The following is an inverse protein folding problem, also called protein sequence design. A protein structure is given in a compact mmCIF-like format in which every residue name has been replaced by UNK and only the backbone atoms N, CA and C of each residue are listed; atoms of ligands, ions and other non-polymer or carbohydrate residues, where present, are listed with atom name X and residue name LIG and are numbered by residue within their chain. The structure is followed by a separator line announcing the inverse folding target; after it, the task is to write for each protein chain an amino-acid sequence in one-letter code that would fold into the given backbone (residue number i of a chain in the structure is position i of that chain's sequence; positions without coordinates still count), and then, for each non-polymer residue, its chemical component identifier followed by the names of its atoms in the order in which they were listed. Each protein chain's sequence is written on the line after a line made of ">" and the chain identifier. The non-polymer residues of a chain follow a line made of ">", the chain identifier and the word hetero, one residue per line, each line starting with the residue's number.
data_IF_879281182799
#
_entry.id   IF_879281182799
#
_cell.length_a   1.000
_cell.length_b   1.000
_cell.length_c   1.000
_cell.angle_alpha   90.00
_cell.angle_beta   90.00
_cell.angle_gamma   90.00
#
_symmetry.space_group_name_H-M   'P 1'
#
loop_
_entity.id
_entity.type
_entity.pdbx_description
1 polymer ?
#
# COMPACT_ATOMS: atom_id res chain seq x y z
N UNK A 1 -4.61 8.29 -14.47
CA UNK A 1 -3.40 7.22 -14.87
C UNK A 1 -3.18 6.73 -15.42
N UNK A 2 -2.95 7.32 -16.61
CA UNK A 2 -2.81 6.78 -17.54
C UNK A 2 -0.87 5.60 -17.65
N UNK A 3 -0.28 6.27 -16.78
CA UNK A 3 1.46 5.71 -16.36
C UNK A 3 0.78 4.04 -15.90
N UNK A 4 -0.19 4.38 -14.73
CA UNK A 4 -0.33 3.38 -13.70
C UNK A 4 -1.32 2.14 -14.52
N UNK A 5 -2.29 2.55 -15.51
CA UNK A 5 -3.02 1.85 -16.26
C UNK A 5 -1.86 1.02 -17.20
N UNK A 6 -0.91 1.30 -17.48
CA UNK A 6 -0.31 1.21 -18.76
C UNK A 6 0.56 -0.17 -18.13
N UNK A 7 0.70 -0.10 -17.19
CA UNK A 7 1.77 -1.38 -16.58
C UNK A 7 0.82 -2.28 -16.11
N UNK A 8 -0.83 -2.40 -16.13
CA UNK A 8 -1.56 -3.97 -16.03
C UNK A 8 -1.82 -4.29 -17.45
N UNK A 9 -1.57 -2.85 -18.49
CA UNK A 9 -1.92 -3.34 -20.22
C UNK A 9 -0.98 -3.97 -20.73
N UNK A 10 0.53 -3.57 -20.41
CA UNK A 10 1.58 -4.41 -21.09
C UNK A 10 2.22 -5.65 -20.20
N UNK A 11 1.08 -5.81 -18.86
CA UNK A 11 1.73 -7.30 -18.01
C UNK A 11 2.45 -7.05 -16.95
N UNK A 12 3.10 -6.08 -16.93
CA UNK A 12 4.09 -5.69 -15.77
C UNK A 12 3.46 -5.14 -14.42
N UNK A 13 2.52 -5.50 -14.39
CA UNK A 13 1.52 -5.51 -12.98
C UNK A 13 0.34 -6.70 -12.98
N UNK A 14 0.10 -7.12 -11.77
CA UNK A 14 -1.01 -7.78 -11.25
C UNK A 14 -1.88 -6.93 -10.61
N UNK A 15 -3.21 -6.25 -11.33
CA UNK A 15 -4.33 -5.41 -10.98
C UNK A 15 -5.18 -6.19 -10.61
N UNK A 16 -5.99 -5.95 -9.24
CA UNK A 16 -7.48 -6.40 -8.77
C UNK A 16 -8.22 -5.36 -8.75
N UNK A 17 -9.68 -5.78 -8.22
CA UNK A 17 -10.19 -4.79 -7.58
C UNK A 17 -10.23 -5.86 -6.13
N UNK A 18 -9.71 -5.08 -5.15
CA UNK A 18 -9.73 -5.95 -3.57
C UNK A 18 -11.12 -5.45 -3.07
N UNK A 19 -11.92 -6.30 -2.62
CA UNK A 19 -13.05 -6.31 -1.92
C UNK A 19 -12.63 -5.91 -0.71
N UNK A 20 -12.70 -4.30 0.26
CA UNK A 20 -12.68 -3.78 1.38
C UNK A 20 -14.02 -4.39 2.18
N UNK A 21 -13.88 -5.02 2.95
CA UNK A 21 -15.75 -5.35 3.95
C UNK A 21 -15.83 -4.06 4.73
N UNK A 22 -16.73 -4.23 5.27
CA UNK A 22 -17.69 -3.15 6.47
C UNK A 22 -16.74 -3.54 7.33
N UNK A 23 -16.58 -1.57 8.28
CA UNK A 23 -16.83 -0.45 7.51
C UNK A 23 -15.30 -0.10 7.13
N UNK A 24 -16.01 0.66 5.51
CA UNK A 24 -14.87 0.68 4.98
C UNK A 24 -13.85 2.51 5.26
N UNK A 25 -13.54 2.32 6.48
CA UNK A 25 -13.41 3.41 7.41
C UNK A 25 -11.42 3.21 7.42
N UNK A 26 -10.47 4.08 7.40
CA UNK A 26 -9.44 4.39 7.27
C UNK A 26 -8.69 2.97 8.26
N UNK A 27 -8.63 3.23 9.63
CA UNK A 27 -8.06 2.64 10.62
C UNK A 27 -8.66 1.14 10.88
N UNK A 28 -10.19 0.58 10.30
CA UNK A 28 -10.28 -0.62 10.36
C UNK A 28 -9.87 -1.56 9.46
N UNK A 29 -9.71 -0.84 8.08
CA UNK A 29 -9.00 -1.71 6.69
C UNK A 29 -7.62 -1.52 6.86
N UNK A 30 -7.10 -0.63 7.49
CA UNK A 30 -5.59 -0.49 7.36
C UNK A 30 -5.23 -2.05 8.59
N UNK A 31 -6.19 -2.18 9.53
CA UNK A 31 -6.04 -3.41 10.73
C UNK A 31 -6.30 -4.19 9.94
N UNK A 32 -7.16 -4.25 8.63
CA UNK A 32 -7.47 -5.42 7.79
C UNK A 32 -6.40 -5.79 6.89
N UNK A 33 -5.88 -5.10 6.23
CA UNK A 33 -4.45 -5.01 5.48
C UNK A 33 -3.25 -5.83 6.52
N UNK A 34 -2.97 -5.60 7.52
CA UNK A 34 -2.34 -5.96 8.49
C UNK A 34 -1.91 -7.36 8.61
N UNK A 35 -3.42 -7.64 9.41
CA UNK A 35 -3.75 -8.94 10.33
C UNK A 35 -3.99 -10.23 8.89
N UNK A 36 -5.32 -9.68 7.90
CA UNK A 36 -5.42 -10.40 7.01
C UNK A 36 -6.67 -10.60 7.66
N UNK A 37 -7.16 -10.24 8.85
CA UNK A 37 -8.55 -10.66 9.20
C UNK A 37 -9.73 -9.54 9.10
N UNK A 38 -10.73 -9.78 8.97
CA UNK A 38 -12.08 -8.99 8.60
C UNK A 38 -12.67 -8.26 9.97
N UNK A 39 -12.43 -6.39 9.57
CA UNK A 39 -12.48 -5.99 11.13
C UNK A 39 -14.16 -6.64 11.70
N UNK A 40 -13.69 -6.94 13.43
CA UNK A 40 -14.56 -7.09 14.33
C UNK A 40 -16.14 -5.87 14.31
N UNK A 41 -16.91 -5.88 14.42
CA UNK A 41 -17.90 -5.18 15.44
C UNK A 41 -17.18 -4.72 16.39
N UNK A 42 -16.86 -5.40 17.54
CA UNK A 42 -16.42 -5.04 18.85
C UNK A 42 -14.81 -4.44 18.91
N UNK A 43 -14.32 -4.67 17.77
CA UNK A 43 -12.55 -3.90 17.83
C UNK A 43 -12.76 -2.35 17.32
N UNK A 44 -13.94 -2.13 16.45
CA UNK A 44 -14.53 -0.96 16.37
C UNK A 44 -14.62 -0.16 17.45
N UNK A 45 -15.42 -0.89 18.31
CA UNK A 45 -16.10 0.33 19.97
C UNK A 45 -14.81 0.26 20.72
N UNK A 46 -13.63 -0.79 20.56
CA UNK A 46 -12.52 -0.57 21.29
C UNK A 46 -11.25 0.23 20.62
N UNK A 47 -11.30 0.71 19.29
CA UNK A 47 -10.70 1.90 18.49
C UNK A 47 -11.05 3.05 19.04
N UNK A 48 -12.05 3.67 19.68
CA UNK A 48 -12.51 4.57 19.83
C UNK A 48 -11.40 4.74 21.32
N UNK A 49 -11.02 3.61 22.24
CA UNK A 49 -10.48 3.45 23.55
C UNK A 49 -8.88 3.24 23.77
N UNK A 50 -8.67 2.52 22.59
CA UNK A 50 -7.03 2.21 22.75
C UNK A 50 -6.54 2.01 21.37
N UNK A 51 -5.73 3.09 20.52
CA UNK A 51 -5.17 3.05 19.21
C UNK A 51 -4.33 2.08 18.40
N UNK A 52 -3.32 1.55 19.38
CA UNK A 52 -2.50 0.87 19.55
C UNK A 52 -2.68 -1.08 19.29
N UNK A 53 -2.66 -1.85 18.18
CA UNK A 53 -2.69 -2.90 17.26
C UNK A 53 -2.10 -4.27 18.54
N UNK A 54 -3.10 -4.93 19.45
CA UNK A 54 -2.40 -4.88 20.14
C UNK A 54 -2.12 -6.58 19.97
N UNK A 55 -1.54 -7.13 19.14
CA UNK A 55 -1.48 -8.42 18.59
C UNK A 55 -0.24 -8.31 17.66
N UNK A 56 0.62 -9.29 18.51
CA UNK A 56 2.04 -9.71 17.68
C UNK A 56 1.95 -10.57 16.41
N UNK A 57 0.69 -10.88 16.05
CA UNK A 57 0.41 -11.56 14.51
C UNK A 57 0.06 -10.44 13.87
N UNK A 58 0.78 -9.55 13.22
CA UNK A 58 0.31 -8.60 12.01
C UNK A 58 1.44 -8.62 10.59
N UNK A 59 1.54 -8.53 9.81
CA UNK A 59 2.54 -7.99 8.95
C UNK A 59 3.70 -7.10 9.37
N UNK A 60 3.43 -5.86 10.11
CA UNK A 60 4.59 -4.90 10.31
C UNK A 60 5.00 -5.34 11.25
N UNK A 61 4.33 -5.96 12.35
CA UNK A 61 4.91 -6.68 13.57
C UNK A 61 5.74 -8.03 13.26
N UNK A 62 5.51 -8.81 12.53
CA UNK A 62 6.24 -9.95 12.06
C UNK A 62 7.57 -9.34 10.98
N UNK A 63 7.43 -8.27 10.31
CA UNK A 63 8.54 -7.83 9.57
C UNK A 63 9.58 -7.79 10.82
N UNK A 64 9.05 -7.10 11.34
CA UNK A 64 10.00 -6.34 12.37
C UNK A 64 10.59 -7.32 13.58
N UNK A 65 10.09 -8.34 13.87
CA UNK A 65 10.54 -9.66 14.48
C UNK A 65 11.36 -10.30 13.55
N UNK A 66 11.23 -10.14 12.16
CA UNK A 66 12.83 -10.75 11.52
C UNK A 66 13.21 -10.10 11.68
N UNK A 67 13.84 -8.61 12.23
CA UNK A 67 14.75 -8.08 11.99
C UNK A 67 14.95 -6.79 11.21
N UNK A 68 14.04 -6.69 10.38
CA UNK A 68 13.59 -5.81 9.02
C UNK A 68 13.65 -4.46 9.20
N UNK A 69 14.34 -4.03 8.58
CA UNK A 69 13.99 -2.40 8.91
C UNK A 69 13.27 -1.76 8.12
N UNK A 70 11.98 -1.11 8.91
CA UNK A 70 10.52 -0.44 7.96
C UNK A 70 10.45 1.27 8.23
N UNK A 71 10.67 1.85 7.14
CA UNK A 71 10.35 3.30 7.12
C UNK A 71 8.96 3.48 6.59
N UNK A 72 8.58 4.77 7.61
CA UNK A 72 7.40 4.90 6.91
C UNK A 72 7.24 6.41 6.80
N UNK A 73 6.35 6.95 5.71
CA UNK A 73 5.71 8.07 5.80
C UNK A 73 4.29 8.40 5.20
N UNK A 74 3.56 9.38 5.96
CA UNK A 74 2.32 9.34 5.58
C UNK A 74 1.44 9.99 7.08
N UNK A 75 0.14 9.44 7.09
CA UNK A 75 -0.43 10.60 8.06
C UNK A 75 0.11 9.53 9.54
N UNK A 76 -0.40 10.30 10.99
CA UNK A 76 -0.19 9.70 12.46
C UNK A 76 -1.36 8.10 12.74
N UNK A 77 -1.87 7.93 11.59
CA UNK A 77 -2.38 6.16 12.49
C UNK A 77 -1.93 5.27 11.85
N UNK A 78 -0.97 5.55 11.16
CA UNK A 78 0.29 3.92 11.16
C UNK A 78 1.03 3.89 12.42
N UNK A 79 1.45 5.51 13.04
CA UNK A 79 2.41 5.56 14.73
C UNK A 79 1.57 5.42 15.90
N UNK A 80 0.16 5.46 15.35
CA UNK A 80 -0.61 5.33 16.77
C UNK A 80 -0.71 3.20 16.85
N UNK A 81 -0.99 3.28 15.37
CA UNK A 81 -1.12 1.54 14.86
C UNK A 81 -0.18 0.65 15.23
N UNK A 82 1.44 1.33 15.26
CA UNK A 82 2.63 0.50 15.64
C UNK A 82 3.60 1.35 16.66
N UNK A 83 3.26 1.86 17.21
CA UNK A 83 4.34 2.97 17.76
C UNK A 83 5.67 1.71 18.40
N UNK A 84 6.56 2.42 18.24
CA UNK A 84 8.16 2.18 17.98
C UNK A 84 8.75 1.20 17.29
N UNK A 85 7.62 0.86 16.02
CA UNK A 85 8.27 -0.18 15.12
C UNK A 85 9.03 0.24 13.58
N UNK A 86 8.84 1.44 13.69
CA UNK A 86 9.35 2.05 12.09
C UNK A 86 10.86 2.52 12.82
N UNK A 87 12.13 2.25 12.06
CA UNK A 87 13.56 2.40 12.44
C UNK A 87 13.31 4.47 11.62
N UNK A 88 12.53 4.57 11.10
CA UNK A 88 12.43 5.71 10.45
C UNK A 88 11.24 6.30 10.36
N UNK A 89 10.13 7.26 10.48
CA UNK A 89 9.20 7.71 10.55
C UNK A 89 9.20 9.22 10.49
N UNK A 90 8.06 9.88 9.37
CA UNK A 90 7.94 10.84 9.57
C UNK A 90 6.36 11.24 9.41
N UNK A 91 5.29 10.94 10.60
CA UNK A 91 3.90 11.59 10.23
C UNK A 91 3.22 12.48 10.71
N UNK A 92 1.95 12.75 9.54
CA UNK A 92 1.27 14.20 9.64
C UNK A 92 0.11 13.72 10.14
N UNK A 93 -0.51 15.02 10.71
CA UNK A 93 -1.82 14.31 10.95
C UNK A 93 -2.88 14.38 9.93
N UNK A 94 -3.43 13.77 9.44
CA UNK A 94 -4.61 13.47 8.30
C UNK A 94 -5.78 14.06 8.89
N UNK A 95 -6.34 14.57 9.96
CA UNK A 95 -7.41 14.72 10.71
C UNK A 95 -8.15 15.61 9.77
N UNK A 96 -7.80 16.69 8.64
CA UNK A 96 -8.01 17.84 8.55
C UNK A 96 -8.25 17.31 6.82
N UNK A 97 -9.52 17.20 6.42
CA UNK A 97 -10.28 16.32 5.23
C UNK A 97 -9.94 17.68 4.39
N UNK A 98 -10.00 18.79 4.27
CA UNK A 98 -9.65 20.03 3.76
C UNK A 98 -8.66 20.80 2.99
N UNK A 99 -6.99 19.85 4.07
CA UNK A 99 -6.08 20.00 3.28
C UNK A 99 -5.85 18.45 2.42
N UNK A 100 -5.39 18.86 1.58
CA UNK A 100 -5.29 18.03 -0.18
C UNK A 100 -3.82 17.89 0.03
N UNK A 101 -3.16 18.27 0.41
CA UNK A 101 -1.36 18.38 0.31
C UNK A 101 -0.73 18.05 1.04
N UNK A 102 -1.12 18.86 2.34
CA UNK A 102 0.00 18.93 3.39
C UNK A 102 0.67 17.23 3.60
N UNK A 103 -0.28 16.21 3.85
CA UNK A 103 0.77 15.00 4.07
C UNK A 103 1.40 14.34 2.55
N UNK A 104 0.77 14.53 1.59
CA UNK A 104 0.72 14.01 0.26
C UNK A 104 2.16 14.75 0.03
N UNK A 105 2.86 16.34 0.38
CA UNK A 105 3.65 16.38 0.39
C UNK A 105 5.16 16.40 1.08
N UNK A 106 4.16 15.88 2.43
CA UNK A 106 5.33 15.03 3.55
C UNK A 106 5.70 13.60 2.95
N UNK A 107 5.21 13.00 2.81
CA UNK A 107 5.47 11.43 1.53
C UNK A 107 6.51 12.41 0.56
N UNK A 108 5.88 13.35 -0.32
CA UNK A 108 6.98 13.13 -1.62
C UNK A 108 8.08 13.56 -1.31
N UNK A 109 8.68 14.71 -0.28
CA UNK A 109 9.45 15.22 0.53
C UNK A 109 10.75 14.07 0.43
N UNK A 110 10.41 12.93 0.85
CA UNK A 110 11.35 11.74 1.51
C UNK A 110 11.98 10.76 0.16
N UNK A 111 10.95 10.98 -1.04
CA UNK A 111 10.84 9.81 -1.85
C UNK A 111 12.61 10.31 -2.58
N UNK A 112 13.15 11.40 -2.48
CA UNK A 112 14.46 11.53 -3.20
C UNK A 112 15.60 11.02 -2.59
N UNK A 113 15.01 10.84 -1.24
CA UNK A 113 16.60 10.28 -0.78
C UNK A 113 16.56 8.69 -0.23
N UNK A 114 15.61 8.12 -0.20
CA UNK A 114 14.96 6.86 0.01
C UNK A 114 15.31 6.41 -1.36
N UNK A 115 14.76 6.70 -2.10
CA UNK A 115 14.65 6.14 -3.04
C UNK A 115 15.75 6.77 -4.41
N UNK A 116 16.77 7.40 -4.02
CA UNK A 116 17.91 7.76 -4.80
C UNK A 116 18.03 6.71 -5.99
N UNK A 117 17.96 6.90 -7.54
CA UNK A 117 18.06 5.83 -8.09
C UNK A 117 19.96 5.45 -8.45
N UNK A 118 20.48 6.19 -7.49
CA UNK A 118 22.25 6.31 -8.08
C UNK A 118 22.48 5.25 -6.81
N UNK A 119 21.41 4.97 -6.05
CA UNK A 119 22.06 4.53 -4.51
C UNK A 119 23.05 5.22 -3.82
N UNK A 120 22.97 6.38 -4.24
CA UNK A 120 24.66 7.36 -3.58
C UNK A 120 24.23 7.58 -2.15
N UNK A 121 22.42 7.97 -1.92
CA UNK A 121 21.86 8.58 -0.44
C UNK A 121 22.29 7.46 0.65
N UNK A 122 22.53 7.60 1.41
CA UNK A 122 22.62 6.79 2.58
C UNK A 122 20.90 6.28 3.00
N UNK A 123 20.02 6.91 2.81
CA UNK A 123 19.06 5.96 3.06
C UNK A 123 18.53 5.18 2.29
N UNK A 124 18.81 4.76 1.15
CA UNK A 124 18.34 4.07 -0.55
C UNK A 124 18.76 3.04 -0.20
N UNK A 125 19.79 2.60 0.95
CA UNK A 125 20.46 1.36 1.59
C UNK A 125 19.57 1.07 2.46
N UNK A 126 19.06 1.63 3.59
CA UNK A 126 18.95 1.51 5.17
C UNK A 126 18.02 0.80 5.46
N UNK A 127 17.10 0.37 4.42
CA UNK A 127 15.43 -0.20 4.74
C UNK A 127 15.47 -1.51 3.89
N UNK A 128 14.60 -1.97 4.64
CA UNK A 128 14.24 -3.06 3.93
C UNK A 128 12.44 -3.80 3.14
N UNK A 129 11.83 -2.64 4.52
CA UNK A 129 10.36 -2.35 4.05
C UNK A 129 10.36 -0.55 3.78
N UNK A 130 9.43 -0.20 2.79
CA UNK A 130 9.09 1.21 2.95
C UNK A 130 7.59 1.51 3.02
N UNK A 131 7.08 2.29 3.71
CA UNK A 131 5.47 2.57 3.49
C UNK A 131 5.46 3.47 3.55
N UNK A 132 4.27 4.30 2.22
CA UNK A 132 4.09 5.49 2.09
C UNK A 132 2.71 5.41 1.65
N UNK A 133 2.21 6.44 2.85
CA UNK A 133 0.45 6.11 2.88
C UNK A 133 0.48 7.93 2.79
N UNK A 134 -0.50 8.35 1.40
CA UNK A 134 -0.99 9.56 1.19
C UNK A 134 -2.21 9.25 1.48
N UNK A 135 -2.95 10.75 1.25
CA UNK A 135 -4.31 11.00 1.81
C UNK A 135 -5.29 12.04 0.89
N UNK A 136 -4.62 12.32 -0.34
CA UNK A 136 -5.27 13.33 -0.74
C UNK A 136 -6.14 12.71 -1.74
N UNK A 137 -5.88 11.88 -2.25
CA UNK A 137 -7.45 11.38 -3.12
C UNK A 137 -8.68 11.18 -2.10
N UNK A 138 -8.49 10.72 -0.65
CA UNK A 138 -9.99 10.29 0.00
C UNK A 138 -10.38 11.47 0.14
N UNK A 139 -9.58 13.25 1.17
CA UNK A 139 -9.84 14.17 1.54
C UNK A 139 -10.43 14.60 -0.29
N UNK A 140 -9.95 14.75 -1.34
CA UNK A 140 -10.34 15.43 -2.48
C UNK A 140 -11.66 14.75 -2.97
N UNK A 141 -11.78 13.34 -2.59
CA UNK A 141 -13.59 12.53 -2.33
C UNK A 141 -13.98 13.37 -1.20
N UNK A 142 -14.12 13.55 -0.02
CA UNK A 142 -14.74 14.37 0.77
C UNK A 142 -14.98 16.11 0.22
N UNK A 143 -14.17 16.31 -0.17
CA UNK A 143 -13.99 17.86 -0.53
C UNK A 143 -15.07 18.30 -1.38
N UNK A 144 -14.92 17.05 -2.42
CA UNK A 144 -15.77 18.05 -4.11
C UNK A 144 -16.17 16.31 -4.54
N UNK A 145 -16.24 15.55 -3.84
CA UNK A 145 -16.62 14.25 -4.61
C UNK A 145 -15.62 13.64 -5.40
N UNK A 146 -16.06 12.03 -5.86
CA UNK A 146 -14.58 11.64 -6.73
C UNK A 146 -15.43 11.70 -8.10
N UNK A 147 -16.00 12.74 -8.62
CA UNK A 147 -15.73 12.86 -10.23
C UNK A 147 -15.24 14.24 -10.22
N UNK A 148 -15.11 14.89 -9.33
CA UNK A 148 -14.82 16.21 -9.49
C UNK A 148 -13.28 16.71 -10.27
N UNK A 149 -13.41 18.09 -10.96
CA UNK A 149 -12.35 18.39 -11.80
C UNK A 149 -11.10 17.96 -10.91
N UNK A 150 -11.35 18.59 -9.02
CA UNK A 150 -9.95 18.47 -8.55
C UNK A 150 -9.34 16.98 -8.46
N UNK A 151 -10.32 15.93 -8.40
CA UNK A 151 -10.28 14.58 -8.65
C UNK A 151 -9.48 14.02 -9.89
N UNK A 152 -9.20 14.64 -10.89
CA UNK A 152 -8.74 14.12 -12.14
C UNK A 152 -7.47 14.69 -11.37
N UNK A 153 -7.18 15.93 -11.25
CA UNK A 153 -5.87 16.76 -11.44
C UNK A 153 -4.93 15.51 -10.37
N UNK A 154 -5.95 15.79 -9.08
CA UNK A 154 -5.27 14.48 -7.86
C UNK A 154 -4.66 13.35 -8.41
N UNK A 155 -5.81 12.44 -9.19
CA UNK A 155 -5.14 11.34 -9.53
C UNK A 155 -3.91 11.37 -11.21
N UNK A 156 -3.87 12.47 -11.85
CA UNK A 156 -2.19 12.73 -12.29
C UNK A 156 -1.63 13.43 -11.26
N UNK A 157 -1.68 13.87 -10.35
CA UNK A 157 -0.39 13.84 -9.10
C UNK A 157 -0.09 12.30 -8.68
N UNK A 158 -1.30 11.59 -8.32
CA UNK A 158 -0.52 10.32 -8.12
C UNK A 158 -0.43 9.59 -9.06
N UNK A 159 -0.42 9.58 -10.40
CA UNK A 159 -0.35 8.68 -11.27
C UNK A 159 1.61 9.38 -11.57
N UNK A 160 1.89 10.29 -11.16
CA UNK A 160 3.46 10.57 -11.33
C UNK A 160 4.15 10.42 -9.76
N UNK A 161 3.15 10.25 -8.96
CA UNK A 161 3.93 9.71 -7.69
C UNK A 161 4.06 8.33 -8.00
N UNK A 162 3.54 7.21 -8.25
CA UNK A 162 3.59 5.85 -8.71
C UNK A 162 4.41 6.21 -10.23
N UNK A 163 4.90 6.47 -10.58
CA UNK A 163 5.90 6.60 -12.01
C UNK A 163 6.88 6.77 -11.09
N UNK A 164 7.28 7.90 -10.44
CA UNK A 164 8.57 8.20 -9.45
C UNK A 164 9.54 7.12 -8.76
N UNK A 165 8.19 6.43 -7.87
CA UNK A 165 8.70 4.88 -7.37
C UNK A 165 9.04 3.75 -8.36
N UNK A 166 7.95 3.53 -8.93
CA UNK A 166 8.75 2.16 -10.03
C UNK A 166 9.85 2.72 -10.83
N UNK A 167 10.23 3.62 -11.30
CA UNK A 167 11.62 4.00 -12.29
C UNK A 167 12.27 4.28 -11.07
N UNK A 168 12.67 5.13 -9.73
CA UNK A 168 13.80 4.97 -9.27
C UNK A 168 13.61 2.83 -8.26
N UNK A 169 12.96 2.63 -8.24
CA UNK A 169 12.80 0.94 -7.61
C UNK A 169 13.94 0.14 -8.87
N UNK A 170 13.28 0.19 -9.85
CA UNK A 170 14.20 -0.50 -11.34
C UNK A 170 15.60 0.33 -10.93
N UNK A 171 15.93 1.33 -11.23
CA UNK A 171 17.14 1.65 -10.87
C UNK A 171 18.13 1.16 -10.00
N UNK A 172 17.63 1.20 -8.62
CA UNK A 172 17.88 0.41 -7.49
C UNK A 172 18.27 -0.87 -7.67
N UNK A 173 16.94 -1.54 -8.20
CA UNK A 173 16.89 -3.05 -8.74
C UNK A 173 17.87 -3.59 -9.27
N UNK A 174 18.43 -2.85 -10.57
CA UNK A 174 19.30 -2.93 -11.48
C UNK A 174 20.69 -3.11 -11.13
N UNK A 175 21.38 -1.66 -9.96
CA UNK A 175 22.19 -1.98 -9.23
C UNK A 175 22.48 -2.93 -8.06
N UNK A 176 21.32 -3.23 -7.31
CA UNK A 176 21.22 -3.85 -6.00
C UNK A 176 22.28 -5.37 -6.93
N UNK A 177 21.44 -5.97 -8.10
CA UNK A 177 21.46 -7.06 -8.44
C UNK A 177 22.75 -6.93 -9.28
N UNK A 178 23.53 -5.54 -9.97
CA UNK A 178 24.63 -6.10 -10.55
C UNK A 178 25.72 -6.03 -9.44
N UNK A 179 25.92 -5.61 -8.13
CA UNK A 179 26.53 -5.42 -7.23
C UNK A 179 26.65 -7.05 -6.57
N UNK A 180 25.66 -7.24 -6.37
CA UNK A 180 25.09 -8.99 -5.23
C UNK A 180 24.32 -9.59 -6.43
N UNK A 181 24.80 -10.78 -6.91
CA UNK A 181 24.20 -12.29 -7.44
C UNK A 181 22.76 -12.91 -6.85
N UNK A 182 22.85 -12.96 -5.59
CA UNK A 182 22.10 -13.41 -4.55
C UNK A 182 21.00 -12.25 -4.38
N UNK A 183 21.09 -10.91 -4.40
CA UNK A 183 19.67 -9.60 -4.71
C UNK A 183 18.65 -10.38 -5.02
N UNK A 184 17.61 -10.05 -4.80
CA UNK A 184 16.07 -10.35 -5.15
C UNK A 184 15.35 -9.43 -5.97
N UNK A 185 14.73 -9.06 -6.69
CA UNK A 185 13.73 -7.83 -6.50
C UNK A 185 12.82 -7.37 -6.11
N UNK A 186 13.13 -6.21 -5.20
CA UNK A 186 11.72 -5.64 -4.76
C UNK A 186 10.44 -6.03 -5.36
N UNK A 187 9.41 -5.94 -4.47
CA UNK A 187 8.01 -6.08 -4.65
C UNK A 187 7.69 -4.77 -4.27
N UNK A 188 6.93 -4.12 -5.46
CA UNK A 188 6.31 -2.80 -5.68
C UNK A 188 4.88 -3.26 -5.01
N UNK A 189 4.06 -2.66 -4.35
CA UNK A 189 2.80 -3.08 -3.71
C UNK A 189 2.13 -1.80 -3.65
N UNK A 190 0.79 -1.59 -4.76
CA UNK A 190 -0.20 -0.17 -5.26
C UNK A 190 -1.45 -0.80 -4.59
N UNK A 191 -1.91 0.02 -3.11
CA UNK A 191 -3.05 -0.58 -2.70
C UNK A 191 -4.11 0.16 -2.23
N UNK A 192 -5.42 0.44 -1.56
CA UNK A 192 -6.17 1.43 -1.07
C UNK A 192 -6.99 0.27 0.11
N UNK A 193 -6.80 1.41 0.98
CA UNK A 193 -8.15 0.54 1.85
C UNK A 193 -9.29 0.62 2.11
N UNK A 194 -10.03 1.61 1.25
CA UNK A 194 -11.37 1.79 0.71
C UNK A 194 -11.52 2.16 -0.86
N UNK A 195 -12.32 2.20 -1.35
CA UNK A 195 -12.96 3.20 -2.03
C UNK A 195 -13.90 4.43 -1.40
N UNK A 196 -14.94 5.29 -2.69
CA UNK A 196 -15.33 5.97 -2.04
C UNK A 196 -16.83 6.51 -3.31
N UNK A 197 -17.73 6.83 -1.95
CA UNK A 197 -19.13 6.71 -2.63
C UNK A 197 -19.30 7.81 -3.53
N UNK A 198 -20.08 7.58 -4.16
CA UNK A 198 -20.93 9.08 -5.34
C UNK A 198 -20.85 10.30 -4.78
N UNK A 199 -21.08 10.27 -3.18
CA UNK A 199 -21.66 11.95 -2.36
C UNK A 199 -20.35 11.98 -1.98
N UNK A 200 -19.22 11.13 -2.01
CA UNK A 200 -17.66 11.83 -1.71
C UNK A 200 -17.73 11.56 0.15
N UNK A 201 -18.17 10.57 0.23
CA UNK A 201 -18.05 9.44 1.92
C UNK A 201 -17.99 8.04 1.68
N UNK A 202 -17.54 7.89 2.74
CA UNK A 202 -17.53 6.07 3.12
C UNK A 202 -17.62 5.78 4.34
N UNK A 203 -17.40 4.19 4.81
CA UNK A 203 -17.47 3.52 5.95
C UNK A 203 -18.77 3.03 5.48
N UNK A 204 -19.63 3.14 4.88
CA UNK A 204 -20.53 2.10 3.85
C UNK A 204 -20.41 0.38 3.29
N UNK A 205 -21.33 0.31 2.97
CA UNK A 205 -20.88 -1.16 2.05
C UNK A 205 -21.65 -0.74 0.58
N UNK A 206 -21.43 0.12 0.04
CA UNK A 206 -21.60 0.51 -1.59
C UNK A 206 -20.28 -0.55 -2.14
N UNK A 207 -20.81 -0.76 -3.57
CA UNK A 207 -19.62 -1.20 -4.21
C UNK A 207 -18.39 -0.38 -4.54
N UNK A 208 -18.88 1.33 -4.62
CA UNK A 208 -17.72 2.32 -5.09
C UNK A 208 -17.25 2.47 -3.69
N UNK A 209 -17.81 2.18 -2.68
CA UNK A 209 -16.66 2.10 -1.58
C UNK A 209 -16.07 1.16 -0.99
N UNK A 210 -16.37 -0.55 -1.46
CA UNK A 210 -15.63 -1.42 -0.74
C UNK A 210 -14.84 -1.73 -2.32
N UNK A 211 -15.10 -1.27 -3.22
CA UNK A 211 -14.38 -1.74 -4.78
C UNK A 211 -12.69 -0.94 -4.37
N UNK A 212 -11.57 -1.62 -3.61
CA UNK A 212 -10.67 -0.99 -3.07
C UNK A 212 -9.47 -1.79 -4.60
N UNK A 213 -8.44 -0.59 -4.52
CA UNK A 213 -7.56 -1.17 -5.51
C UNK A 213 -6.15 -1.95 -4.85
N UNK A 214 -5.82 -3.33 -5.35
CA UNK A 214 -4.55 -3.66 -5.26
C UNK A 214 -3.65 -4.51 -6.15
N UNK A 215 -2.55 -3.84 -6.14
CA UNK A 215 -2.09 -4.14 -7.15
C UNK A 215 -0.56 -4.06 -6.90
N UNK A 216 0.53 -5.31 -7.57
CA UNK A 216 1.88 -6.00 -7.44
C UNK A 216 2.81 -5.76 -8.75
N UNK A 217 4.15 -5.36 -8.01
CA UNK A 217 4.76 -5.06 -9.63
C UNK A 217 6.28 -5.80 -9.07
N UNK A 218 7.02 -6.17 -9.91
CA UNK A 218 8.51 -6.38 -9.62
C UNK A 218 8.83 -5.36 -9.67
N UNK A 219 10.09 -5.10 -9.46
CA UNK A 219 11.17 -4.30 -9.02
C UNK A 219 11.50 -4.15 -10.47
N UNK A 220 11.93 -5.38 -10.85
CA UNK A 220 13.04 -5.32 -12.08
C UNK A 220 12.31 -5.41 -12.98
N UNK A 221 11.05 -4.87 -13.14
CA UNK A 221 10.41 -4.93 -14.47
C UNK A 221 9.93 -5.90 -15.27
N UNK A 222 10.41 -6.65 -15.14
CA UNK A 222 10.07 -8.43 -15.29
C UNK A 222 8.24 -8.46 -15.49
N UNK A 223 7.30 -9.09 -16.52
CA UNK A 223 5.99 -8.90 -16.19
C UNK A 223 5.71 -9.98 -15.25
N UNK A 224 4.73 -9.59 -15.01
CA UNK A 224 3.78 -10.19 -13.65
C UNK A 224 2.71 -11.12 -14.58
N UNK A 225 2.81 -11.21 -15.60
CA UNK A 225 1.78 -11.68 -16.60
C UNK A 225 2.53 -12.01 -17.78
N UNK A 226 1.48 -13.15 -18.69
CA UNK A 226 1.81 -13.18 -20.28
C UNK A 226 0.88 -12.10 -20.52
N UNK A 227 1.25 -11.42 -21.86
CA UNK A 227 0.46 -10.62 -22.67
C UNK A 227 -0.69 -10.96 -23.15
N UNK A 228 -0.90 -12.52 -23.01
CA UNK A 228 -2.27 -13.37 -23.43
C UNK A 228 -3.59 -13.00 -22.52
N UNK A 229 -3.31 -12.74 -21.17
CA UNK A 229 -4.43 -13.00 -20.45
C UNK A 229 -4.62 -11.69 -19.20
N UNK A 230 -5.04 -10.24 -20.55
CA UNK A 230 -4.85 -9.31 -20.16
C UNK A 230 -7.01 -9.30 -19.72
N UNK A 231 -7.25 -9.96 -18.41
CA UNK A 231 -8.01 -9.75 -17.94
C UNK A 231 -8.07 -8.82 -16.92
N UNK A 232 -8.70 -7.29 -17.12
CA UNK A 232 -8.95 -6.28 -16.23
C UNK A 232 -10.06 -6.89 -15.05
N UNK A 233 -10.27 -6.90 -14.23
CA UNK A 233 -10.87 -7.10 -12.79
C UNK A 233 -11.00 -8.65 -12.76
N UNK A 234 -10.06 -9.11 -12.18
CA UNK A 234 -9.94 -10.17 -10.94
C UNK A 234 -10.14 -9.48 -9.75
N UNK A 235 -11.41 -10.59 -8.81
CA UNK A 235 -11.84 -9.74 -7.86
C UNK A 235 -10.92 -10.66 -7.01
N UNK A 236 -10.19 -10.31 -5.76
CA UNK A 236 -10.16 -10.39 -4.56
C UNK A 236 -10.30 -9.77 -3.59
N UNK A 237 -10.11 -10.57 -1.91
CA UNK A 237 -10.13 -9.86 -1.01
C UNK A 237 -8.91 -9.18 -0.19
N UNK A 238 -9.50 -7.97 -0.02
CA UNK A 238 -8.77 -7.47 0.67
C UNK A 238 -7.36 -7.81 1.65
N UNK A 239 -8.07 -8.82 2.71
CA UNK A 239 -7.29 -9.72 3.10
C UNK A 239 -6.02 -10.61 2.81
N UNK A 240 -6.77 -11.16 1.39
CA UNK A 240 -5.88 -11.80 0.81
C UNK A 240 -4.29 -11.37 0.29
N UNK A 241 -3.91 -9.98 0.82
CA UNK A 241 -2.94 -9.38 0.88
C UNK A 241 -1.67 -10.00 2.05
N UNK A 242 -2.05 -10.61 3.16
CA UNK A 242 -1.97 -10.72 4.18
C UNK A 242 -0.99 -12.08 3.99
N UNK A 243 -1.69 -13.24 3.71
CA UNK A 243 -0.29 -14.57 3.41
C UNK A 243 0.00 -14.47 1.96
N UNK A 244 -0.25 -13.54 1.34
CA UNK A 244 0.60 -13.06 -0.11
C UNK A 244 2.28 -12.59 0.43
N UNK A 245 2.01 -11.71 0.84
CA UNK A 245 3.31 -10.94 1.63
C UNK A 245 3.94 -11.95 2.80
N UNK A 246 3.17 -12.79 3.40
CA UNK A 246 3.81 -13.45 4.42
C UNK A 246 4.72 -14.37 3.61
N UNK A 247 3.83 -15.43 2.74
CA UNK A 247 4.81 -16.12 1.51
C UNK A 247 5.60 -16.19 1.19
N UNK A 248 5.69 -14.63 0.41
CA UNK A 248 7.05 -13.70 -0.38
C UNK A 248 7.93 -13.09 0.65
N UNK A 249 7.97 -13.70 1.59
CA UNK A 249 8.97 -12.94 2.28
C UNK A 249 9.44 -13.92 3.48
N UNK A 250 8.96 -14.80 3.56
CA UNK A 250 9.25 -16.38 4.12
C UNK A 250 8.85 -16.32 5.57
N UNK A 251 7.65 -15.26 5.99
CA UNK A 251 7.21 -15.09 7.32
C UNK A 251 6.02 -16.12 7.38
N UNK A 252 5.79 -16.44 8.83
CA UNK A 252 4.62 -16.96 9.55
C UNK A 252 3.03 -16.17 9.15
N UNK A 253 1.97 -17.14 8.50
CA UNK A 253 0.87 -16.11 8.70
C UNK A 253 0.42 -15.75 9.51
N UNK A 254 -0.24 -14.68 9.87
CA UNK A 254 -0.88 -14.21 10.89
C UNK A 254 -2.01 -15.34 11.52
N UNK A 255 -1.71 -15.70 12.55
CA UNK A 255 -2.52 -17.09 13.42
C UNK A 255 -3.97 -16.84 13.03
N UNK A 256 -4.75 -15.65 12.76
CA UNK A 256 -6.29 -15.64 12.71
C UNK A 256 -6.26 -14.78 11.04
N UNK A 257 -5.29 -14.66 10.16
CA UNK A 257 -5.83 -14.33 8.80
C UNK A 257 -6.61 -15.35 8.34
N UNK A 258 -7.68 -14.73 7.76
CA UNK A 258 -8.24 -15.71 6.47
C UNK A 258 -8.26 -15.20 5.37
N UNK A 259 -6.76 -14.81 5.09
CA UNK A 259 -6.82 -14.25 3.51
C UNK A 259 -6.59 -15.28 2.98
N UNK A 260 -6.86 -15.82 2.06
CA UNK A 260 -6.61 -16.92 0.51
C UNK A 260 -5.13 -16.59 0.03
N UNK A 261 -4.52 -17.48 -0.66
CA UNK A 261 -2.83 -16.98 -1.33
C UNK A 261 -3.26 -16.61 -2.84
N UNK A 262 -2.81 -15.45 -2.75
CA UNK A 262 -2.56 -15.03 -4.46
C UNK A 262 -1.20 -15.99 -4.78
N UNK A 263 -1.89 -17.07 -5.96
CA UNK A 263 -0.85 -17.77 -6.12
C UNK A 263 -0.57 -17.31 -7.35
N UNK A 264 -1.02 -16.49 -8.03
CA UNK A 264 -0.66 -16.07 -9.43
C UNK A 264 0.60 -14.67 -8.93
N UNK A 265 0.29 -14.37 -8.31
CA UNK A 265 1.27 -13.51 -7.67
C UNK A 265 2.57 -14.00 -7.07
N UNK A 266 2.34 -15.31 -5.89
CA UNK A 266 3.72 -15.71 -5.69
C UNK A 266 4.03 -16.61 -6.58
N UNK A 267 3.59 -17.04 -7.57
CA UNK A 267 3.96 -18.03 -8.88
C UNK A 267 5.49 -17.27 -9.72
N UNK A 268 4.87 -16.07 -10.05
CA UNK A 268 5.72 -14.93 -10.84
C UNK A 268 6.41 -13.95 -9.48
N UNK A 269 6.94 -13.95 -8.51
CA UNK A 269 7.98 -13.57 -7.82
C UNK A 269 9.51 -14.33 -7.54
#
# INVERSE_FOLDING_TARGET
>A
MPFTSSLVASGQALGYVAHASVPTVTMPRLKALVTGKAPAFIDILKNFNSAALDEDANLVSLLAASGKRIVFYGDDTWLKLFPETFKRSDGTSGFYTRDTVEVDNNVTRHLKEELDPTMQNEKSGDWDALVLHYLGLDHVGHLRGPRSPLMREKLEEMDGVVQLVVDSVRAQDARRMENDSSARPSLILLCSDHGMSEVGNHGGATLEESSALLMFMRGDGEPMRSSEDISYKQKRSQVDLVPTISSLFGLPIPLYSSGLLLEDVVKMA
#
